data_IF_067767652063
#
_entry.id   IF_067767652063
#
_cell.length_a   1.000
_cell.length_b   1.000
_cell.length_c   1.000
_cell.angle_alpha   90.00
_cell.angle_beta   90.00
_cell.angle_gamma   90.00
#
_symmetry.space_group_name_H-M   'P 1'
#
loop_
_entity.id
_entity.type
_entity.pdbx_description
1 polymer ?
#
# COMPACT_ATOMS: atom_id res chain seq x y z
N UNK A 1 25.61 0.79 8.25
CA UNK A 1 24.69 1.65 8.01
C UNK A 1 24.22 1.72 9.48
N UNK A 2 24.36 3.63 10.07
CA UNK A 2 23.56 3.94 11.06
C UNK A 2 22.67 3.26 11.27
N UNK A 3 21.75 2.91 12.07
CA UNK A 3 20.46 2.26 12.66
C UNK A 3 19.49 3.56 12.47
N UNK A 4 19.60 4.79 13.04
CA UNK A 4 19.21 5.93 12.55
C UNK A 4 18.41 5.79 11.05
N UNK A 5 19.40 5.69 10.18
CA UNK A 5 19.53 6.10 8.81
C UNK A 5 18.51 4.73 8.17
N UNK A 6 18.86 3.29 8.17
CA UNK A 6 17.95 2.67 8.19
C UNK A 6 16.74 2.92 8.62
N UNK A 7 16.69 3.51 9.77
CA UNK A 7 14.95 3.13 10.42
C UNK A 7 14.03 4.43 9.37
N UNK A 8 15.12 5.38 9.06
CA UNK A 8 14.40 6.56 8.18
C UNK A 8 14.11 6.04 6.97
N UNK A 9 14.90 5.36 6.18
CA UNK A 9 14.71 4.66 4.98
C UNK A 9 12.91 3.71 4.80
N UNK A 10 13.42 2.96 6.04
CA UNK A 10 12.51 1.90 6.04
C UNK A 10 10.87 2.68 6.34
N UNK A 11 10.78 3.88 7.43
CA UNK A 11 9.71 4.47 7.76
C UNK A 11 9.31 5.16 6.25
N UNK A 12 10.29 5.81 5.51
CA UNK A 12 9.80 6.80 4.34
C UNK A 12 9.46 5.93 3.00
N UNK A 13 9.94 4.34 3.08
CA UNK A 13 9.37 3.18 1.90
C UNK A 13 7.98 2.71 2.53
N UNK A 14 7.80 2.60 3.80
CA UNK A 14 6.90 2.36 4.30
C UNK A 14 5.33 3.42 3.98
N UNK A 15 5.95 4.45 4.44
CA UNK A 15 5.10 5.74 3.74
C UNK A 15 4.18 5.69 2.49
N UNK A 16 5.35 5.58 2.18
CA UNK A 16 5.71 5.75 0.36
C UNK A 16 4.40 4.78 -0.14
N UNK A 17 5.01 3.30 -0.13
CA UNK A 17 4.07 2.59 0.03
C UNK A 17 2.89 2.31 0.38
N UNK A 18 2.30 2.64 1.50
CA UNK A 18 1.22 3.12 1.69
C UNK A 18 0.41 4.21 1.11
N UNK A 19 0.88 5.36 0.45
CA UNK A 19 0.20 5.96 -0.20
C UNK A 19 -0.08 5.49 -1.20
N UNK A 20 1.20 5.16 -2.27
CA UNK A 20 0.72 4.36 -3.58
C UNK A 20 -0.38 3.38 -3.66
N UNK A 21 -0.06 1.85 -2.43
CA UNK A 21 -1.12 1.08 -2.64
C UNK A 21 -2.56 1.77 -1.51
N UNK A 22 -2.68 2.72 -1.35
CA UNK A 22 -3.89 3.28 -0.77
C UNK A 22 -5.35 3.20 -1.78
N UNK A 23 -6.39 2.39 -1.03
CA UNK A 23 -7.18 2.17 -1.79
C UNK A 23 -8.02 3.13 -1.75
N UNK A 24 -7.98 4.35 -2.55
CA UNK A 24 -8.60 5.71 -2.84
C UNK A 24 -9.43 5.31 -4.20
N UNK A 25 -10.90 6.15 -3.47
CA UNK A 25 -11.81 5.94 -4.99
C UNK A 25 -11.27 7.25 -5.79
N UNK A 26 -10.44 7.32 -6.96
CA UNK A 26 -10.08 8.63 -7.51
C UNK A 26 -10.98 8.95 -9.11
N UNK A 27 -12.03 7.73 -9.43
CA UNK A 27 -12.80 7.62 -10.31
C UNK A 27 -13.53 6.35 -10.60
N UNK A 28 -15.03 6.03 -11.05
CA UNK A 28 -15.38 5.20 -11.44
C UNK A 28 -15.22 3.90 -11.82
N UNK A 29 -13.49 4.54 -12.89
CA UNK A 29 -12.94 3.14 -13.08
C UNK A 29 -11.29 3.09 -12.87
N UNK A 30 -10.93 3.75 -11.60
CA UNK A 30 -9.43 3.75 -10.60
C UNK A 30 -9.49 3.36 -9.33
N UNK A 31 -9.30 2.37 -8.87
CA UNK A 31 -8.99 1.98 -7.34
C UNK A 31 -7.65 2.49 -6.58
N UNK A 32 -6.71 3.19 -7.14
CA UNK A 32 -5.33 3.25 -6.44
C UNK A 32 -4.91 4.21 -7.63
N UNK A 33 -3.45 4.96 -7.41
CA UNK A 33 -2.65 5.96 -8.21
C UNK A 33 -1.85 4.69 -8.81
N UNK A 34 -1.22 3.78 -8.40
CA UNK A 34 -0.38 2.68 -9.03
C UNK A 34 -1.36 2.47 -10.10
N UNK A 35 -2.63 1.95 -9.92
CA UNK A 35 -3.53 1.10 -10.98
C UNK A 35 -3.62 2.53 -12.35
N UNK A 36 -3.75 3.94 -12.01
CA UNK A 36 -3.41 4.87 -12.74
C UNK A 36 -2.41 4.77 -13.52
N UNK A 37 -1.24 4.79 -13.06
CA UNK A 37 -0.15 5.00 -13.51
C UNK A 37 0.65 4.00 -13.91
N UNK A 38 0.11 2.62 -13.83
CA UNK A 38 0.68 1.43 -14.51
C UNK A 38 -0.06 0.51 -15.71
N UNK A 39 -1.40 1.12 -15.63
CA UNK A 39 -2.52 0.79 -16.31
C UNK A 39 -3.25 1.84 -16.94
N UNK A 40 -2.61 3.04 -17.36
CA UNK A 40 -3.43 4.48 -18.39
C UNK A 40 -2.65 4.39 -19.43
N UNK A 41 -1.99 3.25 -20.19
CA UNK A 41 -1.53 3.13 -21.39
C UNK A 41 -2.27 1.44 -21.91
N UNK A 42 -3.14 1.10 -21.28
CA UNK A 42 -4.14 -0.07 -22.21
C UNK A 42 -5.26 0.84 -22.48
N UNK A 43 -5.04 0.99 -23.66
CA UNK A 43 -6.31 2.01 -24.30
C UNK A 43 -7.42 1.09 -23.67
N UNK A 44 -8.57 1.55 -22.97
CA UNK A 44 -9.65 0.90 -22.57
C UNK A 44 -9.98 0.34 -24.14
N UNK A 45 -9.62 -0.76 -24.13
CA UNK A 45 -10.91 -1.24 -25.44
C UNK A 45 -12.29 -1.02 -25.27
N UNK A 46 -12.69 -0.16 -25.37
CA UNK A 46 -14.25 0.00 -25.35
C UNK A 46 -14.46 -0.80 -26.30
N UNK A 47 -14.99 -2.13 -25.86
CA UNK A 47 -15.36 -3.34 -26.56
C UNK A 47 -16.95 -2.40 -26.96
N UNK A 48 -17.22 -1.65 -28.11
CA UNK A 48 -18.04 -0.96 -28.46
C UNK A 48 -18.43 -2.16 -30.18
N UNK A 49 -18.74 -3.61 -29.38
CA UNK A 49 -19.46 -4.18 -30.43
C UNK A 49 -19.15 -6.02 -29.78
N UNK A 50 -20.22 -5.97 -28.36
CA UNK A 50 -21.08 -7.01 -28.24
C UNK A 50 -22.53 -6.76 -27.88
N UNK A 51 -22.96 -6.18 -28.62
CA UNK A 51 -24.67 -6.03 -28.41
C UNK A 51 -24.80 -7.20 -28.15
N UNK A 52 -26.34 -7.25 -27.10
CA UNK A 52 -27.16 -8.62 -27.02
C UNK A 52 -26.55 -9.66 -26.18
N UNK A 53 -26.41 -9.15 -24.75
CA UNK A 53 -26.99 -10.16 -23.52
C UNK A 53 -27.66 -9.40 -22.51
N UNK A 54 -28.43 -8.50 -22.46
CA UNK A 54 -28.75 -8.67 -20.79
C UNK A 54 -28.75 -9.54 -19.82
N UNK A 55 -27.87 -9.27 -19.30
CA UNK A 55 -27.66 -10.02 -17.72
C UNK A 55 -26.80 -8.74 -17.20
N UNK A 56 -27.25 -8.02 -15.71
CA UNK A 56 -26.83 -7.13 -15.16
C UNK A 56 -26.00 -7.13 -14.03
N UNK A 57 -24.49 -6.33 -14.23
CA UNK A 57 -23.99 -6.05 -13.47
C UNK A 57 -22.93 -7.20 -12.68
N UNK A 58 -23.04 -8.09 -12.41
CA UNK A 58 -22.25 -9.38 -11.61
C UNK A 58 -20.65 -9.57 -12.48
N UNK A 59 -20.41 -9.32 -13.65
CA UNK A 59 -18.73 -9.59 -13.94
C UNK A 59 -17.60 -8.47 -13.51
N UNK A 60 -18.49 -6.74 -13.27
CA UNK A 60 -17.47 -5.97 -12.85
C UNK A 60 -16.63 -6.31 -11.57
N UNK A 61 -17.99 -6.76 -10.27
CA UNK A 61 -17.46 -7.08 -8.75
C UNK A 61 -16.57 -8.21 -8.97
N UNK A 62 -16.60 -8.94 -9.88
CA UNK A 62 -15.45 -10.07 -9.06
C UNK A 62 -14.05 -9.65 -9.63
N UNK A 63 -13.90 -8.92 -10.91
CA UNK A 63 -12.47 -8.27 -11.42
C UNK A 63 -12.09 -7.61 -10.03
N UNK A 64 -12.65 -6.76 -9.57
CA UNK A 64 -13.03 -5.51 -8.36
C UNK A 64 -12.30 -6.62 -7.24
N UNK A 65 -13.12 -7.56 -6.51
CA UNK A 65 -12.48 -8.41 -5.48
C UNK A 65 -11.49 -9.24 -5.52
N UNK A 66 -10.96 -9.68 -6.56
CA UNK A 66 -9.22 -10.21 -6.66
C UNK A 66 -8.58 -9.01 -6.65
N UNK A 67 -8.62 -7.80 -7.54
CA UNK A 67 -7.72 -6.73 -7.36
C UNK A 67 -7.59 -6.60 -6.20
N UNK A 68 -8.39 -5.75 -5.59
CA UNK A 68 -8.62 -5.57 -3.76
C UNK A 68 -8.03 -6.11 -3.21
N UNK A 69 -8.11 -7.60 -2.80
CA UNK A 69 -7.48 -8.23 -2.40
C UNK A 69 -6.08 -8.30 -2.27
N UNK A 70 -5.29 -8.04 -3.49
CA UNK A 70 -3.64 -7.78 -3.59
C UNK A 70 -3.32 -6.73 -2.97
N UNK A 71 -3.75 -5.49 -3.54
CA UNK A 71 -3.16 -4.61 -3.17
C UNK A 71 -3.33 -3.95 -1.73
N UNK A 72 -4.62 -4.33 -1.26
CA UNK A 72 -4.73 -4.54 0.52
C UNK A 72 -3.89 -5.46 0.93
N UNK A 73 -3.35 -6.67 0.59
CA UNK A 73 -2.33 -7.34 1.05
C UNK A 73 -0.97 -6.25 1.31
N UNK A 74 -1.07 -5.96 -0.16
CA UNK A 74 0.42 -4.96 0.01
C UNK A 74 0.60 -3.63 0.62
N UNK A 75 -0.50 -2.85 0.43
CA UNK A 75 -1.15 -1.78 1.58
C UNK A 75 -0.86 -2.32 3.30
N UNK A 76 -1.23 -3.35 3.46
CA UNK A 76 -1.34 -4.06 5.09
C UNK A 76 -0.02 -4.21 5.12
N UNK A 77 1.10 -4.67 4.32
CA UNK A 77 2.73 -5.14 4.69
C UNK A 77 3.09 -3.85 4.61
N UNK A 78 3.12 -2.54 3.76
CA UNK A 78 3.09 -1.37 4.09
C UNK A 78 3.25 -1.24 5.47
N UNK A 79 2.00 -0.91 6.26
CA UNK A 79 1.59 -0.60 7.16
C UNK A 79 2.27 -1.10 8.45
N UNK A 80 2.18 -2.76 8.00
CA UNK A 80 3.18 -3.38 9.21
C UNK A 80 4.34 -2.94 9.20
N UNK A 81 5.25 -3.04 8.06
CA UNK A 81 6.42 -1.93 8.13
C UNK A 81 6.81 -1.04 8.75
N UNK A 82 6.17 0.11 8.96
CA UNK A 82 5.79 1.46 9.34
C UNK A 82 6.04 0.87 11.05
N UNK A 83 4.77 0.46 11.44
CA UNK A 83 4.64 -0.23 12.85
C UNK A 83 5.45 -1.01 13.82
N UNK A 84 6.05 -1.84 12.76
CA UNK A 84 7.29 -2.55 12.83
C UNK A 84 8.77 -1.39 13.38
N UNK A 85 9.17 -0.71 12.29
CA UNK A 85 10.45 0.31 12.65
C UNK A 85 10.11 1.28 13.77
N UNK A 86 8.87 2.19 13.93
CA UNK A 86 8.79 2.61 15.12
C UNK A 86 8.63 2.01 16.87
N UNK A 87 8.06 0.80 16.23
CA UNK A 87 8.59 0.00 17.37
C UNK A 87 10.05 -0.63 17.85
N UNK A 88 10.59 -1.39 16.81
CA UNK A 88 12.19 -1.11 16.58
C UNK A 88 12.71 0.44 17.66
N UNK A 89 12.50 1.40 16.57
CA UNK A 89 13.16 2.54 17.55
C UNK A 89 12.93 3.04 18.59
N UNK A 90 11.77 2.31 19.29
CA UNK A 90 11.43 2.23 20.64
C UNK A 90 12.45 1.91 21.49
N UNK A 91 12.44 0.87 20.79
CA UNK A 91 12.71 -0.36 21.96
C UNK A 91 14.51 -0.25 21.97
N UNK A 92 15.00 0.52 21.10
CA UNK A 92 16.01 0.97 20.65
C UNK A 92 16.90 2.20 21.84
N UNK A 93 15.66 3.29 21.51
CA UNK A 93 15.79 4.45 22.61
C UNK A 93 15.68 3.81 24.15
N UNK A 94 14.40 3.01 24.39
CA UNK A 94 14.55 2.75 25.64
C UNK A 94 15.63 1.67 26.70
N UNK A 95 16.11 1.24 26.01
CA UNK A 95 17.59 0.04 26.05
C UNK A 95 18.51 1.28 26.68
N UNK A 96 18.92 2.23 25.60
CA UNK A 96 20.02 3.04 25.91
C UNK A 96 19.68 4.09 27.16
N UNK A 97 18.36 4.37 27.31
CA UNK A 97 17.97 4.94 28.50
C UNK A 97 18.25 4.52 29.94
N UNK A 98 18.01 3.03 30.18
CA UNK A 98 18.27 1.95 30.97
C UNK A 98 19.31 1.82 31.46
N UNK A 99 20.90 1.73 30.31
CA UNK A 99 21.99 1.33 30.32
C UNK A 99 22.72 3.21 31.09
N UNK A 100 22.10 4.02 30.88
CA UNK A 100 22.70 5.29 31.06
C UNK A 100 22.81 6.02 32.61
N UNK A 101 21.18 5.03 33.35
CA UNK A 101 21.40 5.25 34.55
C UNK A 101 21.86 4.28 35.53
N UNK A 102 22.34 3.17 34.83
CA UNK A 102 23.48 2.13 35.49
C UNK A 102 24.85 3.02 35.79
N UNK A 103 25.34 3.46 35.36
CA UNK A 103 26.82 3.91 35.12
C UNK A 103 26.70 5.47 36.46
N UNK A 104 25.69 5.99 36.78
CA UNK A 104 25.58 6.92 37.55
C UNK A 104 25.76 6.48 38.79
#
# INVERSE_FOLDING_TARGET
MNTRRFAIVVLLTGILGGLFFFPFPLSENYTCIYHRVFNADEPVLEDESASHSHLPGTSAHHLLDSYIRGYAFLWWASLLMVVGALFYVRRNVKVNSKNRVKTL
#
